data_IF_957781599370
#
_entry.id   IF_957781599370
#
_cell.length_a   1.000
_cell.length_b   1.000
_cell.length_c   1.000
_cell.angle_alpha   90.00
_cell.angle_beta   90.00
_cell.angle_gamma   90.00
#
_symmetry.space_group_name_H-M   'P 1'
#
loop_
_entity.id
_entity.type
_entity.pdbx_description
1 polymer ?
#
# COMPACT_ATOMS: atom_id res chain seq x y z
N UNK A 1 -23.95 10.76 -15.86
CA UNK A 1 -24.08 9.79 -17.13
C UNK A 1 -23.19 11.10 -17.93
N UNK A 2 -21.85 10.46 -18.57
CA UNK A 2 -20.93 11.28 -19.19
C UNK A 2 -21.43 10.67 -20.42
N UNK A 3 -22.45 11.31 -21.29
CA UNK A 3 -22.43 10.59 -22.35
C UNK A 3 -20.64 11.36 -23.75
N UNK A 4 -20.21 10.72 -24.63
CA UNK A 4 -19.05 10.68 -25.42
C UNK A 4 -20.08 10.76 -26.15
N UNK A 5 -20.72 11.34 -27.10
CA UNK A 5 -21.71 11.06 -28.70
C UNK A 5 -20.62 11.76 -29.42
N UNK A 6 -20.43 11.19 -30.60
CA UNK A 6 -19.54 10.97 -31.57
C UNK A 6 -17.90 11.05 -31.31
N UNK A 7 -17.31 10.22 -31.51
CA UNK A 7 -16.25 9.81 -32.35
C UNK A 7 -14.85 10.65 -32.46
N UNK A 8 -14.85 11.90 -32.20
CA UNK A 8 -13.82 12.84 -32.84
C UNK A 8 -11.98 12.00 -31.96
N UNK A 9 -11.45 12.41 -32.52
CA UNK A 9 -10.21 11.65 -32.16
C UNK A 9 -9.59 12.89 -31.53
N UNK A 10 -9.39 12.41 -29.61
CA UNK A 10 -9.04 13.62 -29.07
C UNK A 10 -7.55 13.40 -29.14
N UNK A 11 -6.45 14.97 -29.06
CA UNK A 11 -5.77 14.46 -29.07
C UNK A 11 -4.94 14.12 -27.48
N UNK A 12 -3.89 13.51 -26.80
CA UNK A 12 -3.35 13.21 -25.89
C UNK A 12 -3.29 14.75 -24.92
N UNK A 13 -2.81 15.75 -25.70
CA UNK A 13 -2.52 17.18 -24.94
C UNK A 13 -3.91 17.68 -24.29
N UNK A 14 -5.18 17.48 -24.88
CA UNK A 14 -6.37 18.01 -24.66
C UNK A 14 -6.86 16.81 -23.41
N UNK A 15 -6.45 15.51 -23.25
CA UNK A 15 -6.58 14.92 -21.92
C UNK A 15 -5.73 15.16 -20.86
N UNK A 16 -4.23 15.56 -21.35
CA UNK A 16 -3.56 15.73 -20.47
C UNK A 16 -3.99 16.77 -19.35
N UNK A 17 -4.22 18.42 -20.29
CA UNK A 17 -4.94 19.35 -19.97
C UNK A 17 -6.83 19.14 -19.22
N UNK A 18 -7.06 18.37 -19.27
CA UNK A 18 -8.43 18.11 -18.68
C UNK A 18 -7.63 17.79 -17.16
N UNK A 19 -6.94 16.35 -17.01
CA UNK A 19 -6.06 15.62 -16.24
C UNK A 19 -5.51 16.93 -15.28
N UNK A 20 -5.29 17.73 -15.81
CA UNK A 20 -4.28 18.89 -14.76
C UNK A 20 -5.38 19.75 -14.30
N UNK A 21 -6.62 19.97 -15.02
CA UNK A 21 -7.27 21.04 -14.31
C UNK A 21 -8.27 20.41 -13.38
N UNK A 22 -8.33 19.24 -13.61
CA UNK A 22 -9.23 18.25 -12.61
C UNK A 22 -8.02 18.00 -11.25
N UNK A 23 -7.17 18.52 -11.42
CA UNK A 23 -5.61 18.19 -10.55
C UNK A 23 -5.41 16.73 -9.92
N UNK A 24 -5.83 16.08 -11.18
CA UNK A 24 -5.85 14.27 -11.23
C UNK A 24 -4.41 13.95 -11.86
N UNK A 25 -3.54 13.57 -11.13
CA UNK A 25 -2.38 12.53 -11.10
C UNK A 25 -2.37 11.43 -11.33
N UNK A 26 -1.32 10.79 -12.14
CA UNK A 26 -1.04 9.18 -12.01
C UNK A 26 -0.14 8.95 -11.23
N UNK A 27 -0.67 8.06 -10.58
CA UNK A 27 -0.18 7.13 -9.18
C UNK A 27 -0.09 5.83 -9.53
N UNK A 28 1.22 5.32 -8.90
CA UNK A 28 1.78 4.07 -9.39
C UNK A 28 0.52 3.00 -8.70
N UNK A 29 -0.24 1.84 -8.79
CA UNK A 29 -1.03 1.02 -7.99
C UNK A 29 -0.13 0.69 -7.40
N UNK A 30 -0.66 0.24 -6.13
CA UNK A 30 -0.35 -0.55 -4.76
C UNK A 30 -0.52 -2.11 -5.18
N UNK A 31 0.90 -3.03 -5.37
CA UNK A 31 1.09 -4.08 -5.98
C UNK A 31 1.47 -4.45 -4.43
N UNK A 32 0.10 -5.18 -4.20
CA UNK A 32 0.40 -5.92 -2.78
C UNK A 32 -0.40 -7.10 -2.91
N UNK A 33 -0.28 -8.49 -1.92
CA UNK A 33 -1.23 -9.53 -1.80
C UNK A 33 -2.65 -8.67 -1.19
N UNK A 34 -3.77 -9.05 -1.57
CA UNK A 34 -5.12 -9.00 -0.69
C UNK A 34 -4.68 -9.40 0.27
N UNK A 35 -4.96 -8.59 1.57
CA UNK A 35 -4.84 -9.28 2.59
C UNK A 35 -6.68 -9.55 3.19
N UNK A 36 -7.19 -10.73 3.95
CA UNK A 36 -8.02 -11.22 4.19
C UNK A 36 -8.71 -10.73 4.75
N UNK A 37 -9.92 -9.99 5.87
CA UNK A 37 -10.32 -9.11 6.47
C UNK A 37 -9.64 -10.01 7.88
N UNK A 38 -9.38 -11.20 8.33
CA UNK A 38 -8.78 -12.25 9.28
C UNK A 38 -7.83 -11.69 9.49
N UNK A 39 -6.67 -11.93 8.09
CA UNK A 39 -5.52 -11.50 7.80
C UNK A 39 -5.08 -10.18 8.82
N UNK A 40 -6.05 -9.23 8.47
CA UNK A 40 -5.76 -7.52 8.96
C UNK A 40 -5.70 -7.46 10.57
N UNK A 41 -7.01 -8.71 10.84
CA UNK A 41 -7.18 -8.12 12.33
C UNK A 41 -6.45 -8.81 13.57
N UNK A 42 -5.47 -10.33 12.53
CA UNK A 42 -4.41 -10.88 13.07
C UNK A 42 -3.00 -10.47 13.16
N UNK A 43 -2.73 -9.62 12.37
CA UNK A 43 -1.66 -8.98 12.32
C UNK A 43 -1.68 -7.42 13.44
N UNK A 44 -3.22 -7.03 12.92
CA UNK A 44 -3.63 -5.72 13.69
C UNK A 44 -3.25 -5.87 15.34
N UNK A 45 -3.85 -7.19 15.65
CA UNK A 45 -3.61 -7.60 17.16
C UNK A 45 -2.31 -8.03 17.63
N UNK A 46 -1.67 -8.35 16.62
CA UNK A 46 0.05 -9.21 16.87
C UNK A 46 0.75 -8.12 17.03
N UNK A 47 0.97 -6.47 16.43
CA UNK A 47 1.19 -4.96 16.18
C UNK A 47 0.88 -4.57 17.38
N UNK A 48 -0.82 -4.27 17.87
CA UNK A 48 -1.16 -4.12 19.11
C UNK A 48 -0.53 -4.85 20.47
N UNK A 49 -0.90 -5.89 20.45
CA UNK A 49 -0.01 -6.61 21.81
C UNK A 49 1.74 -6.30 21.70
N UNK A 50 2.10 -5.75 20.97
CA UNK A 50 3.76 -5.05 21.10
C UNK A 50 3.72 -3.86 20.95
N UNK A 51 2.93 -3.24 21.09
CA UNK A 51 3.09 -1.88 20.73
C UNK A 51 3.53 -0.93 21.59
N UNK A 52 4.03 -1.39 23.17
CA UNK A 52 4.97 -1.19 23.81
C UNK A 52 6.13 -2.23 24.38
N UNK A 53 6.76 -2.67 23.22
CA UNK A 53 7.65 -3.42 23.20
C UNK A 53 9.14 -2.70 23.16
N UNK A 54 10.02 -2.88 24.01
CA UNK A 54 11.30 -2.29 24.36
C UNK A 54 12.11 -2.38 23.27
N UNK A 55 13.64 -2.01 23.18
CA UNK A 55 14.61 -2.26 22.17
C UNK A 55 14.94 -4.07 22.20
N UNK A 56 14.88 -4.49 23.56
CA UNK A 56 15.39 -5.50 24.41
C UNK A 56 14.58 -6.67 24.36
N UNK A 57 13.26 -6.19 23.89
CA UNK A 57 11.82 -7.06 23.42
C UNK A 57 11.75 -7.75 22.43
N UNK A 58 12.25 -6.62 21.46
CA UNK A 58 12.83 -6.84 19.71
C UNK A 58 13.80 -7.77 19.28
N UNK A 59 14.61 -7.81 20.36
CA UNK A 59 16.18 -8.51 19.85
C UNK A 59 15.43 -9.47 20.30
N UNK A 60 14.58 -10.08 21.39
CA UNK A 60 14.80 -11.26 21.75
C UNK A 60 14.19 -12.25 20.48
N UNK A 61 12.88 -11.63 20.26
CA UNK A 61 12.41 -11.93 18.37
C UNK A 61 13.28 -12.33 17.74
N UNK A 62 14.25 -11.40 17.57
CA UNK A 62 15.11 -11.38 16.45
C UNK A 62 16.65 -12.47 16.30
N UNK A 63 16.42 -12.49 17.76
CA UNK A 63 17.50 -13.94 18.30
C UNK A 63 16.43 -15.08 18.19
N UNK A 64 15.35 -15.14 18.41
CA UNK A 64 14.51 -16.34 18.62
C UNK A 64 14.42 -16.56 16.74
N UNK A 65 14.31 -16.02 16.07
CA UNK A 65 14.04 -16.19 14.82
C UNK A 65 15.21 -16.64 13.58
N UNK A 66 16.41 -16.51 14.57
CA UNK A 66 17.72 -17.03 14.21
C UNK A 66 18.54 -17.55 14.55
N UNK A 67 18.33 -18.38 15.36
CA UNK A 67 18.91 -19.56 16.17
C UNK A 67 21.05 -20.12 15.24
N UNK A 68 20.74 -19.45 13.97
CA UNK A 68 21.75 -19.66 13.88
C UNK A 68 23.05 -18.99 12.89
N UNK A 69 23.03 -17.53 13.48
CA UNK A 69 24.25 -16.46 13.59
C UNK A 69 25.24 -15.81 14.76
N UNK A 70 25.25 -16.73 15.18
CA UNK A 70 26.88 -16.17 16.16
C UNK A 70 28.15 -16.51 15.25
N UNK A 71 28.10 -15.71 14.27
CA UNK A 71 29.27 -15.67 13.93
C UNK A 71 29.29 -14.47 12.87
#
# INVERSE_FOLDING_TARGET
MIRADVGEAIVPQTISRYLADANLKSKRPFRALPLTPEHRQLRLQWCQARSMWNVTDWQRLCLVMNPGLLW
#
